data_IF_588357948303
#
_entry.id   IF_588357948303
#
_cell.length_a   1.000
_cell.length_b   1.000
_cell.length_c   1.000
_cell.angle_alpha   90.00
_cell.angle_beta   90.00
_cell.angle_gamma   90.00
#
_symmetry.space_group_name_H-M   'P 1'
#
loop_
_entity.id
_entity.type
_entity.pdbx_description
1 polymer ?
#
# COMPACT_ATOMS: atom_id res chain seq x y z
N UNK A 1 2.49 -16.90 3.07
CA UNK A 1 1.90 -16.31 3.70
C UNK A 1 2.36 -14.98 4.15
N UNK A 2 3.58 -14.39 4.54
CA UNK A 2 4.05 -12.91 4.85
C UNK A 2 4.33 -11.82 3.78
N UNK A 3 4.96 -13.03 2.46
CA UNK A 3 4.62 -12.24 1.29
C UNK A 3 3.13 -11.94 0.70
N UNK A 4 2.15 -12.83 0.95
CA UNK A 4 0.96 -12.80 0.41
C UNK A 4 0.42 -11.61 1.39
N UNK A 5 0.77 -11.30 2.48
CA UNK A 5 0.59 -10.24 3.10
C UNK A 5 1.46 -8.65 2.47
N UNK A 6 2.47 -8.77 2.69
CA UNK A 6 3.77 -7.50 1.92
C UNK A 6 2.92 -7.37 1.29
N UNK A 7 3.17 -7.83 -0.27
CA UNK A 7 2.66 -7.38 -1.54
C UNK A 7 1.69 -6.46 -1.73
N UNK A 8 0.62 -6.82 -2.03
CA UNK A 8 -0.67 -6.03 -1.86
C UNK A 8 -0.97 -4.50 -0.49
N UNK A 9 -0.30 -5.11 0.43
CA UNK A 9 0.29 -3.68 1.53
C UNK A 9 1.28 -2.81 1.12
N UNK A 10 2.73 -3.62 0.48
CA UNK A 10 2.70 -2.39 -0.27
C UNK A 10 2.65 -1.57 -1.17
N UNK A 11 2.14 -2.31 -2.17
CA UNK A 11 1.53 -1.36 -3.42
C UNK A 11 -0.34 -0.48 -3.05
N UNK A 12 -1.09 -0.83 -1.12
CA UNK A 12 -1.60 -0.12 -0.40
C UNK A 12 -1.27 1.35 -0.12
N UNK A 13 0.16 0.79 0.53
CA UNK A 13 0.63 2.27 0.88
C UNK A 13 1.47 3.02 -0.27
N UNK A 14 1.74 2.92 -1.29
CA UNK A 14 2.70 3.26 -1.82
C UNK A 14 0.97 4.17 -2.69
N UNK A 15 0.02 3.84 -2.76
CA UNK A 15 -1.32 4.48 -3.65
C UNK A 15 -1.74 5.18 -2.23
N UNK A 16 -1.88 4.71 -1.08
CA UNK A 16 -2.39 5.87 -0.10
C UNK A 16 -1.69 7.01 -0.21
N UNK A 17 -0.32 6.89 -0.04
CA UNK A 17 0.61 8.18 0.10
C UNK A 17 0.46 8.94 -0.86
N UNK A 18 0.43 8.55 -2.38
CA UNK A 18 0.50 9.30 -3.48
C UNK A 18 -0.78 10.31 -3.68
N UNK A 19 -1.86 9.29 -3.68
CA UNK A 19 -3.23 9.82 -4.02
C UNK A 19 -3.97 10.02 -3.00
N UNK A 20 -3.56 10.05 -1.60
CA UNK A 20 -4.48 10.67 -0.19
C UNK A 20 -3.40 11.65 0.21
N UNK A 21 -2.54 11.34 0.97
CA UNK A 21 -1.77 11.44 2.21
C UNK A 21 -1.04 13.06 1.13
N UNK A 22 -0.38 12.51 0.17
CA UNK A 22 0.38 14.02 -0.82
C UNK A 22 -0.30 15.02 -1.07
N UNK A 23 -1.83 15.30 -2.03
CA UNK A 23 -2.91 15.94 -2.15
C UNK A 23 -3.01 16.47 -1.46
N UNK A 24 -3.59 15.84 0.08
CA UNK A 24 -3.86 16.74 1.48
C UNK A 24 -2.82 17.28 1.78
N UNK A 25 -1.74 17.02 2.12
CA UNK A 25 -0.58 17.91 2.43
C UNK A 25 -0.29 19.09 1.72
N UNK A 26 -0.41 18.74 0.53
CA UNK A 26 -0.40 20.39 -0.92
C UNK A 26 -1.54 21.08 -0.66
N UNK A 27 -2.66 20.73 -0.10
CA UNK A 27 -3.36 21.33 -0.08
C UNK A 27 -3.82 22.67 1.70
N UNK A 28 -3.31 21.32 2.43
CA UNK A 28 -3.08 21.87 3.82
C UNK A 28 -1.85 23.10 3.69
N UNK A 29 -0.97 23.50 2.96
CA UNK A 29 0.13 23.49 2.77
C UNK A 29 0.87 23.51 4.12
N UNK A 30 1.17 22.29 4.23
CA UNK A 30 2.34 21.40 4.81
C UNK A 30 3.56 21.54 4.32
N UNK A 31 4.98 21.49 5.30
CA UNK A 31 5.53 20.88 4.27
C UNK A 31 5.90 19.59 3.93
N UNK A 32 6.39 19.41 2.11
CA UNK A 32 6.40 18.34 1.81
C UNK A 32 7.76 17.71 1.46
N UNK A 33 8.47 18.57 2.12
CA UNK A 33 9.70 18.65 1.53
C UNK A 33 10.51 17.19 2.70
N UNK A 34 9.70 16.45 3.05
CA UNK A 34 9.50 14.69 3.58
C UNK A 34 9.37 14.12 2.83
N UNK A 35 8.37 14.18 1.46
CA UNK A 35 7.78 13.07 1.44
C UNK A 35 8.58 13.33 -0.27
N UNK A 36 9.44 14.72 -0.69
CA UNK A 36 10.45 14.84 -1.87
C UNK A 36 11.51 13.93 -1.66
N UNK A 37 11.89 13.67 -0.25
CA UNK A 37 13.33 12.96 0.12
C UNK A 37 13.75 11.62 -0.47
N UNK A 38 14.53 11.77 -1.14
CA UNK A 38 15.00 10.40 -1.91
C UNK A 38 14.83 9.28 -1.23
N UNK A 39 15.08 9.01 0.12
CA UNK A 39 14.89 8.03 0.72
C UNK A 39 13.21 7.52 0.59
N UNK A 40 12.39 8.95 0.96
CA UNK A 40 10.60 8.46 1.20
C UNK A 40 10.41 7.76 -0.14
N UNK A 41 10.81 8.35 -1.54
CA UNK A 41 10.90 7.91 -2.58
C UNK A 41 10.93 6.69 -3.01
N UNK A 42 12.13 6.20 -2.77
CA UNK A 42 13.11 5.39 -2.94
C UNK A 42 11.87 4.17 -1.88
N UNK A 43 11.93 4.44 -0.84
CA UNK A 43 11.07 3.23 0.41
C UNK A 43 9.70 3.05 -0.49
N UNK A 44 9.42 4.26 -1.07
CA UNK A 44 8.05 3.70 -1.76
C UNK A 44 7.93 2.59 -2.57
N UNK A 45 8.91 3.15 -3.72
CA UNK A 45 9.23 2.25 -5.24
C UNK A 45 10.27 1.38 -5.20
N UNK A 46 10.60 1.24 -4.23
CA UNK A 46 11.64 -0.05 -3.97
C UNK A 46 11.13 -1.06 -3.40
N UNK A 47 9.76 -0.63 -2.70
CA UNK A 47 8.75 -1.85 -2.28
C UNK A 47 8.11 -2.73 -2.74
N UNK A 48 7.78 -1.70 -3.51
CA UNK A 48 6.97 -1.58 -5.23
C UNK A 48 7.41 -2.86 -6.01
N UNK A 49 8.76 -2.14 -6.62
CA UNK A 49 9.80 -2.64 -7.57
C UNK A 49 9.97 -4.51 -7.07
N UNK A 50 10.39 -4.64 -5.59
CA UNK A 50 11.16 -5.67 -4.94
C UNK A 50 9.80 -6.91 -5.39
N UNK A 51 8.52 -6.17 -4.80
CA UNK A 51 7.54 -7.18 -4.72
C UNK A 51 7.48 -7.84 -6.39
N UNK A 52 7.18 -6.72 -7.35
CA UNK A 52 7.05 -7.34 -8.64
C UNK A 52 8.06 -7.93 -9.31
N UNK A 53 10.07 -7.49 -8.97
CA UNK A 53 11.10 -8.76 -9.35
C UNK A 53 10.39 -10.02 -8.51
N UNK A 54 10.25 -10.51 -7.08
CA UNK A 54 10.30 -11.53 -6.32
C UNK A 54 9.30 -12.22 -7.17
N UNK A 55 7.61 -11.64 -7.51
CA UNK A 55 6.88 -12.29 -8.49
C UNK A 55 7.05 -12.75 -9.69
N UNK A 56 7.68 -11.99 -10.51
CA UNK A 56 8.52 -12.39 -11.84
C UNK A 56 9.64 -12.66 -11.86
N UNK A 57 10.45 -12.48 -11.18
CA UNK A 57 11.91 -13.19 -11.56
C UNK A 57 12.64 -13.71 -10.82
N UNK A 58 12.77 -13.72 -9.12
CA UNK A 58 13.69 -14.02 -8.34
C UNK A 58 12.85 -15.58 -8.11
N UNK A 59 11.08 -15.90 -7.70
CA UNK A 59 11.17 -16.80 -7.15
C UNK A 59 9.56 -17.51 -7.73
N UNK A 60 8.75 -16.16 -8.00
CA UNK A 60 7.62 -16.06 -8.44
C UNK A 60 6.63 -17.27 -6.97
N UNK A 61 7.16 -16.17 -5.94
CA UNK A 61 5.89 -16.50 -4.96
C UNK A 61 4.40 -16.80 -5.17
N UNK A 62 3.91 -18.03 -4.73
CA UNK A 62 2.04 -17.85 -5.59
C UNK A 62 1.29 -17.32 -4.41
N UNK A 63 1.50 -16.28 -4.92
CA UNK A 63 -0.96 -15.53 -4.24
C UNK A 63 -1.78 -16.62 -4.00
N UNK A 64 -2.11 -17.03 -3.03
CA UNK A 64 -3.46 -17.80 -2.96
C UNK A 64 -4.36 -16.96 -2.32
N UNK A 65 -5.69 -17.69 -2.94
CA UNK A 65 -7.08 -17.01 -2.75
C UNK A 65 -6.92 -17.57 -1.43
N UNK A 66 -7.00 -18.62 -0.57
CA UNK A 66 -7.33 -19.20 0.29
C UNK A 66 -6.43 -18.31 1.51
N UNK A 67 -5.77 -17.56 1.40
CA UNK A 67 -4.52 -16.85 2.30
C UNK A 67 -5.21 -15.33 2.19
N UNK A 68 -6.15 -14.79 1.68
CA UNK A 68 -6.92 -13.76 1.25
C UNK A 68 -6.98 -12.69 2.85
N UNK A 69 -7.37 -13.74 3.75
CA UNK A 69 -8.15 -13.17 5.11
C UNK A 69 -6.83 -12.97 5.98
N UNK A 70 -5.54 -12.99 5.29
CA UNK A 70 -4.27 -12.72 6.16
C UNK A 70 -4.59 -11.48 5.77
N UNK A 71 -4.33 -10.19 4.54
CA UNK A 71 -4.13 -9.08 4.63
C UNK A 71 -4.92 -8.28 5.29
N UNK A 72 -5.98 -8.22 4.95
CA UNK A 72 -7.09 -7.51 5.90
C UNK A 72 -7.08 -8.02 7.81
N UNK A 73 -7.05 -8.75 8.37
CA UNK A 73 -7.03 -9.60 9.43
C UNK A 73 -5.08 -8.39 10.43
N UNK A 74 -4.12 -8.45 8.98
CA UNK A 74 -3.22 -7.49 9.67
C UNK A 74 -3.24 -6.13 9.44
N UNK A 75 -4.08 -5.45 8.52
CA UNK A 75 -4.84 -4.45 8.34
C UNK A 75 -5.99 -3.88 9.57
N UNK A 76 -6.40 -4.93 10.06
CA UNK A 76 -7.08 -4.89 11.46
C UNK A 76 -6.47 -5.04 12.78
N UNK A 77 -5.18 -5.31 12.63
CA UNK A 77 -4.20 -5.20 13.71
C UNK A 77 -3.69 -4.15 13.48
N UNK A 78 -3.17 -3.60 12.38
CA UNK A 78 -2.49 -2.39 12.61
C UNK A 78 -3.55 -1.28 12.94
N UNK A 79 -4.68 -0.95 12.42
CA UNK A 79 -5.65 -0.02 12.99
C UNK A 79 -5.79 -0.02 14.49
N UNK A 80 -5.93 -1.77 15.21
CA UNK A 80 -6.21 -1.32 16.79
C UNK A 80 -5.02 -0.93 16.85
N UNK A 81 -4.08 -1.42 16.73
CA UNK A 81 -2.53 -0.61 17.31
C UNK A 81 -2.30 0.93 16.72
N UNK A 82 -2.70 1.08 15.86
CA UNK A 82 -2.73 3.07 15.67
C UNK A 82 -3.59 3.32 16.90
N UNK A 83 -4.51 3.16 16.82
CA UNK A 83 -5.70 3.40 17.95
C UNK A 83 -5.39 3.26 19.49
N UNK A 84 -4.46 2.84 19.65
CA UNK A 84 -4.24 2.41 21.53
C UNK A 84 -2.78 2.88 21.64
N UNK A 85 -2.23 3.45 20.23
CA UNK A 85 -1.15 4.43 20.24
C UNK A 85 -1.68 5.75 20.07
N UNK A 86 -2.45 6.19 20.09
CA UNK A 86 -3.42 7.58 19.98
C UNK A 86 -2.95 8.37 21.00
N UNK A 87 -3.13 7.88 22.25
CA UNK A 87 -2.90 8.61 23.44
C UNK A 87 -1.92 8.51 24.35
N UNK A 88 -0.74 8.05 23.52
CA UNK A 88 0.50 7.89 24.26
C UNK A 88 1.07 8.79 24.18
N UNK A 89 1.32 9.48 23.02
CA UNK A 89 2.76 10.39 22.34
C UNK A 89 2.53 11.58 23.14
N UNK A 90 1.00 12.46 22.91
CA UNK A 90 1.64 14.04 22.91
C UNK A 90 -0.25 13.91 23.88
N UNK A 91 -0.99 12.94 23.95
CA UNK A 91 -2.57 13.46 24.17
C UNK A 91 -2.73 14.39 25.31
N UNK A 92 -1.77 14.42 26.11
CA UNK A 92 -2.04 14.89 27.23
C UNK A 92 -2.26 16.63 27.22
N UNK A 93 -1.31 17.04 26.02
CA UNK A 93 -1.25 18.21 25.85
C UNK A 93 -1.97 18.96 24.74
N UNK A 94 -2.26 18.09 23.77
CA UNK A 94 -3.02 18.30 22.56
C UNK A 94 -3.98 17.26 21.72
N UNK A 95 -4.37 16.45 22.61
CA UNK A 95 -5.51 15.23 22.31
C UNK A 95 -4.89 13.97 21.62
N UNK A 96 -5.78 13.26 20.89
CA UNK A 96 -5.71 11.95 20.80
C UNK A 96 -4.93 11.97 18.93
N UNK A 97 -3.90 11.57 18.91
CA UNK A 97 -3.32 11.71 17.22
C UNK A 97 -3.42 10.72 16.69
N UNK A 98 -3.83 11.18 15.45
CA UNK A 98 -4.16 9.25 14.63
C UNK A 98 -3.13 10.14 13.49
N UNK A 99 -2.43 8.84 13.24
CA UNK A 99 -1.44 9.08 12.39
C UNK A 99 -1.92 9.28 10.70
N UNK A 100 -3.00 9.02 10.50
CA UNK A 100 -4.03 9.26 9.11
C UNK A 100 -5.49 9.94 9.78
N UNK A 101 -5.62 10.62 8.45
CA UNK A 101 -6.85 11.70 8.66
C UNK A 101 -8.48 10.21 8.33
N UNK A 102 -7.84 9.16 7.95
CA UNK A 102 -9.16 8.13 7.37
C UNK A 102 -9.02 7.32 8.84
N UNK A 103 -8.28 7.39 9.91
CA UNK A 103 -8.02 6.13 11.05
C UNK A 103 -8.88 7.64 12.67
N UNK A 104 -9.13 8.75 12.25
CA UNK A 104 -9.28 9.97 13.34
C UNK A 104 -11.12 9.24 13.41
N UNK A 105 -11.26 8.94 15.00
CA UNK A 105 -12.59 7.86 14.97
C UNK A 105 -13.42 9.30 15.60
N UNK A 106 -12.82 10.71 15.28
CA UNK A 106 -14.06 11.56 15.93
C UNK A 106 -14.41 12.16 14.32
N UNK A 107 -14.42 11.55 13.36
CA UNK A 107 -15.26 11.52 12.27
C UNK A 107 -16.53 10.01 11.79
N UNK A 108 -16.27 9.59 12.53
CA UNK A 108 -17.92 8.77 12.99
C UNK A 108 -17.55 8.13 11.75
N UNK A 109 -19.58 7.87 10.92
CA UNK A 109 -19.27 7.01 9.59
C UNK A 109 -18.44 7.22 8.97
N UNK A 110 -17.81 8.73 8.59
CA UNK A 110 -16.69 8.86 7.33
C UNK A 110 -15.20 7.43 7.84
N UNK A 111 -15.39 7.59 9.18
CA UNK A 111 -14.01 6.59 9.25
C UNK A 111 -14.22 5.03 8.62
N UNK A 112 -15.18 4.78 8.72
CA UNK A 112 -15.85 3.56 8.28
C UNK A 112 -16.09 3.40 6.97
N UNK A 113 -16.43 4.35 6.27
CA UNK A 113 -16.49 4.05 4.92
C UNK A 113 -14.80 4.60 4.24
N UNK A 114 -13.83 5.15 4.85
CA UNK A 114 -12.53 5.17 4.44
C UNK A 114 -11.62 3.97 4.61
N UNK A 115 -12.72 3.31 6.07
CA UNK A 115 -11.74 2.03 6.04
C UNK A 115 -12.53 0.84 4.99
N UNK A 116 -13.75 0.92 4.57
CA UNK A 116 -13.92 0.36 4.05
C UNK A 116 -13.40 0.35 2.48
N UNK A 117 -13.58 1.58 2.45
CA UNK A 117 -12.20 1.67 0.46
C UNK A 117 -11.22 1.24 1.11
N UNK A 118 -10.35 1.19 1.95
CA UNK A 118 -9.31 0.98 2.22
C UNK A 118 -8.87 -0.56 1.97
N UNK A 119 -9.93 -1.55 2.46
CA UNK A 119 -10.32 -2.92 2.55
C UNK A 119 -10.78 -3.06 0.85
N UNK A 120 -11.14 -2.52 0.21
CA UNK A 120 -11.70 -2.41 -1.59
C UNK A 120 -10.26 -2.20 -2.40
N UNK A 121 -9.26 -1.21 -1.90
CA UNK A 121 -7.96 -1.31 -2.49
C UNK A 121 -7.37 -2.22 -2.25
N UNK A 122 -7.36 -2.73 -1.02
CA UNK A 122 -6.45 -3.47 -0.60
C UNK A 122 -6.28 -4.69 -1.48
N UNK A 123 -7.95 -5.14 -1.12
CA UNK A 123 -8.54 -6.56 -1.92
C UNK A 123 -8.56 -6.07 -3.67
N UNK A 124 -8.62 -4.98 -4.38
CA UNK A 124 -8.28 -4.83 -5.72
C UNK A 124 -7.27 -5.84 -5.95
N UNK A 125 -6.00 -5.55 -4.88
CA UNK A 125 -4.20 -5.40 -5.10
C UNK A 125 -3.72 -6.67 -4.64
N UNK A 126 -4.66 -7.31 -3.89
CA UNK A 126 -4.64 -9.19 -3.88
C UNK A 126 -5.07 -9.57 -5.01
N UNK A 127 -6.26 -9.22 -5.91
CA UNK A 127 -6.43 -9.48 -6.96
C UNK A 127 -5.99 -9.66 -8.22
N UNK A 128 -5.20 -8.65 -8.33
CA UNK A 128 -4.60 -8.07 -9.46
C UNK A 128 -3.15 -9.20 -9.10
N UNK A 129 -2.36 -9.09 -7.87
CA UNK A 129 -1.59 -9.92 -8.13
C UNK A 129 -1.79 -11.44 -7.89
N UNK A 130 -2.75 -11.99 -7.49
CA UNK A 130 -3.16 -13.09 -7.97
C UNK A 130 -3.07 -13.57 -9.23
N UNK A 131 -4.15 -12.35 -9.88
CA UNK A 131 -3.56 -12.59 -11.31
C UNK A 131 -2.42 -12.76 -12.23
N UNK A 132 -1.67 -12.15 -11.87
CA UNK A 132 -0.21 -11.81 -12.15
C UNK A 132 0.70 -13.11 -11.78
N UNK A 133 0.54 -13.62 -10.96
CA UNK A 133 1.19 -14.71 -10.26
C UNK A 133 0.08 -15.75 -11.07
N UNK A 134 -1.19 -16.02 -11.15
CA UNK A 134 -2.25 -17.11 -11.96
C UNK A 134 -1.34 -17.13 -13.59
N UNK A 135 -0.84 -15.70 -14.42
CA UNK A 135 -0.70 -15.78 -15.50
C UNK A 135 0.80 -15.95 -15.55
N UNK A 136 1.91 -15.73 -14.81
CA UNK A 136 2.77 -16.40 -15.07
C UNK A 136 3.24 -17.80 -14.78
N UNK A 137 2.01 -18.58 -13.75
CA UNK A 137 2.61 -20.30 -13.60
C UNK A 137 1.69 -20.68 -14.42
N UNK A 138 0.77 -20.16 -15.42
CA UNK A 138 -0.25 -21.03 -16.35
C UNK A 138 -0.17 -19.98 -18.29
N UNK A 139 0.40 -19.30 -17.57
CA UNK A 139 0.36 -18.51 -19.37
C UNK A 139 2.11 -19.12 -19.76
N UNK A 140 2.81 -19.91 -19.63
CA UNK A 140 3.99 -20.15 -20.06
C UNK A 140 4.83 -19.05 -20.45
N UNK A 141 5.10 -18.44 -19.91
CA UNK A 141 5.77 -16.67 -19.97
C UNK A 141 7.10 -16.95 -19.93
N UNK A 142 8.07 -16.90 -20.87
CA UNK A 142 9.88 -16.84 -20.35
C UNK A 142 9.90 -15.56 -19.88
N UNK A 143 11.39 -15.11 -19.65
CA UNK A 143 11.63 -14.16 -18.52
C UNK A 143 11.12 -12.78 -19.58
N UNK A 144 11.19 -12.81 -20.52
CA UNK A 144 10.72 -11.29 -21.24
C UNK A 144 9.17 -11.38 -21.02
N UNK A 145 8.24 -12.26 -21.17
CA UNK A 145 6.48 -11.23 -20.25
C UNK A 145 6.87 -11.01 -19.16
N UNK A 146 7.32 -11.76 -18.25
CA UNK A 146 7.60 -11.73 -17.05
C UNK A 146 7.91 -10.54 -16.76
N UNK A 147 8.92 -9.70 -17.70
CA UNK A 147 9.50 -8.70 -17.51
C UNK A 147 8.43 -7.63 -18.01
N UNK A 148 8.06 -7.85 -18.87
CA UNK A 148 7.21 -7.06 -19.57
C UNK A 148 6.07 -6.46 -18.74
N UNK A 149 5.49 -7.10 -17.98
CA UNK A 149 4.46 -7.64 -17.04
C UNK A 149 5.14 -6.68 -15.83
N UNK A 150 6.13 -6.50 -15.71
CA UNK A 150 6.75 -6.13 -14.64
C UNK A 150 6.77 -4.27 -15.01
N UNK A 151 7.56 -4.20 -15.90
CA UNK A 151 7.72 -3.13 -16.54
C UNK A 151 6.24 -2.03 -16.69
N UNK A 152 4.93 -3.02 -17.30
CA UNK A 152 3.89 -2.39 -17.17
C UNK A 152 3.30 -1.83 -15.64
N UNK A 153 3.09 -2.77 -14.94
CA UNK A 153 2.71 -2.70 -13.40
C UNK A 153 3.55 -1.38 -12.55
N UNK A 154 4.71 -1.86 -13.04
CA UNK A 154 5.78 -0.65 -12.36
C UNK A 154 5.39 0.90 -13.24
N UNK A 155 5.11 0.93 -14.47
CA UNK A 155 5.05 1.97 -14.75
C UNK A 155 3.84 2.67 -14.76
N UNK A 156 3.03 1.79 -14.28
CA UNK A 156 1.44 2.26 -13.37
C UNK A 156 1.50 2.83 -11.97
N UNK A 157 2.13 2.04 -11.32
CA UNK A 157 2.29 2.39 -9.75
C UNK A 157 3.00 3.41 -9.43
N UNK A 158 4.59 2.92 -10.12
CA UNK A 158 5.34 3.53 -9.66
C UNK A 158 6.18 5.20 -10.36
N UNK A 159 5.03 5.28 -11.50
CA UNK A 159 5.77 6.79 -11.53
C UNK A 159 5.04 7.89 -10.69
N UNK A 160 6.01 8.05 -9.76
CA UNK A 160 6.52 9.24 -9.04
C UNK A 160 6.87 10.45 -10.17
N UNK A 161 6.19 10.72 -11.38
CA UNK A 161 6.72 12.09 -11.91
C UNK A 161 6.24 13.16 -10.54
N UNK A 162 6.67 14.00 -10.38
CA UNK A 162 6.95 15.16 -9.70
C UNK A 162 5.40 16.45 -11.03
N UNK A 163 4.51 15.93 -10.36
CA UNK A 163 3.80 16.68 -11.29
C UNK A 163 3.57 18.33 -10.73
N UNK A 164 4.59 18.87 -11.91
CA UNK A 164 4.41 20.01 -11.92
C UNK A 164 3.71 20.37 -13.63
#
# INVERSE_FOLDING_TARGET
MLFECAAPTALMVASVVRYAIWPMALKAGTDTSIFKAPRALLEHNANVLMVLVEIGLLGGLPIRLQDFSVAPLFGIVYIFFTWSMSESWVAKTKGPQFIYFFMDTTLGIKTSLFLLALLGVLSSYYGLFWLASYSICHGGGGVTVNTLMIALISSLVCKFSDGW
#
